data_IF_126863304933
#
_entry.id   IF_126863304933
#
_cell.length_a   1.000
_cell.length_b   1.000
_cell.length_c   1.000
_cell.angle_alpha   90.00
_cell.angle_beta   90.00
_cell.angle_gamma   90.00
#
_symmetry.space_group_name_H-M   'P 1'
#
loop_
_entity.id
_entity.type
_entity.pdbx_description
1 polymer ?
#
# COMPACT_ATOMS: atom_id res chain seq x y z
N UNK A 1 -0.70 -0.84 20.25
CA UNK A 1 -0.78 -0.14 19.56
C UNK A 1 -2.78 0.80 20.05
N UNK A 2 -3.08 -0.63 21.38
CA UNK A 2 -4.43 0.08 21.58
C UNK A 2 -4.33 1.08 22.71
N UNK A 3 -2.91 1.38 23.42
CA UNK A 3 -2.84 3.06 23.95
C UNK A 3 -2.53 3.75 23.12
N UNK A 4 -1.11 3.98 22.09
CA UNK A 4 -1.92 4.87 21.24
C UNK A 4 -2.82 5.86 20.55
N UNK A 5 -3.53 4.52 20.09
CA UNK A 5 -4.61 5.15 19.00
C UNK A 5 -6.10 5.67 20.56
N UNK A 6 -6.11 4.79 21.70
CA UNK A 6 -6.63 5.80 22.73
C UNK A 6 -6.65 6.95 23.30
N UNK A 7 -5.01 7.17 23.43
CA UNK A 7 -4.47 8.46 23.86
C UNK A 7 -4.89 9.18 22.70
N UNK A 8 -4.94 9.55 21.58
CA UNK A 8 -5.09 10.10 20.68
C UNK A 8 -6.24 10.67 20.82
N UNK A 9 -7.25 9.63 20.98
CA UNK A 9 -8.49 9.53 20.70
C UNK A 9 -8.96 10.72 21.91
N UNK A 10 -8.52 10.53 23.69
CA UNK A 10 -8.59 11.09 24.58
C UNK A 10 -8.25 12.75 24.22
N UNK A 11 -7.12 12.84 23.70
CA UNK A 11 -6.67 14.14 23.14
C UNK A 11 -7.35 15.00 22.19
N UNK A 12 -8.19 14.58 21.32
CA UNK A 12 -9.06 15.22 20.68
C UNK A 12 -10.28 15.65 21.33
N UNK A 13 -10.69 14.54 22.30
CA UNK A 13 -12.24 14.98 22.96
C UNK A 13 -11.69 15.97 24.23
N UNK A 14 -10.73 15.74 24.42
CA UNK A 14 -10.07 17.19 25.60
C UNK A 14 -10.38 18.32 24.66
N UNK A 15 -9.89 18.32 23.63
CA UNK A 15 -9.94 19.74 22.84
C UNK A 15 -11.11 20.07 22.51
N UNK A 16 -12.26 19.23 22.63
CA UNK A 16 -13.66 19.33 22.55
C UNK A 16 -14.46 18.67 20.47
N UNK A 17 -13.71 17.90 19.87
CA UNK A 17 -13.66 17.56 18.64
C UNK A 17 -14.53 16.09 18.93
N UNK A 18 -16.01 16.01 18.29
CA UNK A 18 -16.69 15.20 18.24
C UNK A 18 -16.39 13.99 17.36
N UNK A 19 -16.19 12.94 17.97
CA UNK A 19 -15.68 11.16 16.94
C UNK A 19 -17.19 10.42 16.78
N UNK A 20 -17.01 10.72 15.97
CA UNK A 20 -18.37 9.83 14.93
C UNK A 20 -17.56 8.61 14.18
N UNK A 21 -18.02 7.33 14.58
CA UNK A 21 -17.59 6.13 14.20
C UNK A 21 -18.31 5.78 12.52
N UNK A 22 -18.16 5.54 11.84
CA UNK A 22 -18.82 5.47 10.49
C UNK A 22 -18.09 5.50 9.41
N UNK A 23 -18.56 4.75 8.23
CA UNK A 23 -18.10 5.58 7.46
C UNK A 23 -18.70 6.24 6.43
N UNK A 24 -17.98 7.98 6.20
CA UNK A 24 -18.31 8.77 5.91
C UNK A 24 -18.68 9.02 4.14
N UNK A 25 -19.79 9.51 4.09
CA UNK A 25 -19.68 9.83 2.70
C UNK A 25 -20.62 11.42 2.06
N UNK A 26 -19.96 11.98 0.78
CA UNK A 26 -20.09 13.11 1.03
C UNK A 26 -21.43 13.15 0.12
N UNK A 27 -22.86 13.73 0.91
CA UNK A 27 -23.95 13.55 -0.04
C UNK A 27 -24.27 15.33 -0.68
N UNK A 28 -23.17 16.31 0.13
CA UNK A 28 -23.55 17.66 -0.85
C UNK A 28 -22.67 18.16 0.08
N UNK A 29 -22.65 20.02 -0.54
CA UNK A 29 -21.42 20.59 0.42
C UNK A 29 -20.92 20.78 1.60
N UNK A 30 -22.29 20.34 2.57
CA UNK A 30 -22.39 20.44 3.58
C UNK A 30 -23.17 19.32 4.48
N UNK A 31 -23.31 18.46 3.68
CA UNK A 31 -23.83 17.25 4.74
C UNK A 31 -22.88 16.04 4.22
N UNK A 32 -22.45 15.09 5.59
CA UNK A 32 -22.13 14.15 5.09
C UNK A 32 -22.86 12.70 5.74
N UNK A 33 -23.34 11.96 4.83
CA UNK A 33 -24.21 10.51 5.69
C UNK A 33 -22.62 9.35 6.08
N UNK A 34 -23.47 9.16 7.41
CA UNK A 34 -22.77 8.17 7.80
C UNK A 34 -23.42 6.96 8.09
N UNK A 35 -22.34 6.12 7.65
CA UNK A 35 -22.85 4.53 7.77
C UNK A 35 -22.07 3.46 8.12
N UNK A 36 -22.06 2.21 8.66
CA UNK A 36 -21.13 1.39 8.67
C UNK A 36 -21.13 0.24 7.77
N UNK A 37 -19.82 -0.12 7.67
CA UNK A 37 -20.00 -1.66 6.40
C UNK A 37 -20.37 -2.82 7.04
N UNK A 38 -21.49 -2.90 6.03
CA UNK A 38 -22.11 -4.60 6.60
C UNK A 38 -23.42 -4.33 7.89
N UNK A 39 -23.73 -2.71 7.98
CA UNK A 39 -24.96 -2.67 8.54
C UNK A 39 -26.15 -1.60 8.21
N UNK A 40 -26.87 -2.19 7.92
CA UNK A 40 -27.97 -1.22 6.89
C UNK A 40 -28.87 -0.45 7.78
N UNK A 41 -29.09 -0.30 9.19
CA UNK A 41 -29.64 0.49 10.26
C UNK A 41 -29.21 0.89 11.32
N UNK A 42 -27.34 1.26 11.02
CA UNK A 42 -26.88 2.50 11.37
C UNK A 42 -26.76 3.37 10.96
N UNK A 43 -27.71 4.13 10.17
CA UNK A 43 -27.53 5.44 9.74
C UNK A 43 -27.60 6.66 9.72
N UNK A 44 -27.19 7.87 9.33
CA UNK A 44 -27.64 8.90 10.16
C UNK A 44 -26.84 9.78 8.97
N UNK A 45 -27.00 11.67 9.79
CA UNK A 45 -26.38 13.09 8.77
C UNK A 45 -25.71 13.61 9.68
N UNK A 46 -24.66 13.88 9.13
CA UNK A 46 -24.09 15.52 9.95
C UNK A 46 -23.91 16.43 9.15
N UNK A 47 -24.02 17.72 9.64
CA UNK A 47 -24.10 18.74 9.00
C UNK A 47 -23.11 19.48 9.25
N UNK A 48 -21.71 20.37 8.74
CA UNK A 48 -20.42 21.28 8.67
C UNK A 48 -20.63 22.40 7.41
N UNK A 49 -20.10 23.52 7.86
CA UNK A 49 -19.75 24.36 7.20
C UNK A 49 -18.68 24.42 6.19
N UNK A 50 -18.06 23.63 6.79
CA UNK A 50 -16.58 22.88 5.69
C UNK A 50 -16.53 21.65 5.93
N UNK A 51 -16.37 20.79 4.89
CA UNK A 51 -15.26 19.78 4.81
C UNK A 51 -14.06 19.23 4.49
N UNK A 52 -13.30 18.40 5.15
CA UNK A 52 -12.12 18.26 5.24
C UNK A 52 -12.18 16.69 4.91
N UNK A 53 -11.37 16.77 3.46
CA UNK A 53 -11.15 15.26 3.07
C UNK A 53 -9.79 14.65 3.47
N UNK A 54 -9.50 13.56 4.68
CA UNK A 54 -8.08 13.11 5.32
C UNK A 54 -8.72 11.65 4.81
N UNK A 55 -8.93 10.97 4.07
CA UNK A 55 -8.94 9.77 3.76
C UNK A 55 -8.16 8.86 3.44
N UNK A 56 -6.60 9.44 3.26
CA UNK A 56 -5.84 8.80 2.82
C UNK A 56 -5.86 7.83 1.85
N UNK A 57 -4.67 7.10 2.41
CA UNK A 57 -4.53 5.90 1.17
C UNK A 57 -4.35 4.37 1.28
N UNK A 58 -4.64 3.66 -0.01
CA UNK A 58 -4.88 2.05 0.12
C UNK A 58 -3.35 1.65 -0.34
N UNK A 59 -2.74 0.21 -0.24
CA UNK A 59 -1.66 -0.09 -0.93
C UNK A 59 -2.41 -0.71 -2.61
N UNK A 60 -0.99 0.07 -3.98
CA UNK A 60 -1.82 -0.13 -4.93
C UNK A 60 -0.72 -1.70 -5.44
N UNK A 61 -2.22 -2.47 -6.11
CA UNK A 61 -1.51 -4.05 -6.66
C UNK A 61 -1.34 -3.22 -8.28
N UNK A 62 -0.60 -3.90 -8.99
CA UNK A 62 -0.25 -3.89 -10.03
C UNK A 62 -1.85 -4.48 -10.93
N UNK A 63 -1.91 -4.46 -12.09
CA UNK A 63 -2.70 -5.17 -13.18
C UNK A 63 -2.54 -6.16 -13.10
N UNK A 64 -3.40 -7.22 -12.93
CA UNK A 64 -2.56 -8.58 -13.09
C UNK A 64 -2.36 -9.66 -11.96
N UNK A 65 -2.56 -8.66 -10.93
CA UNK A 65 -1.97 -9.05 -9.53
C UNK A 65 -3.31 -9.51 -8.74
N UNK A 66 -3.30 -10.65 -8.21
CA UNK A 66 -4.49 -11.03 -6.98
C UNK A 66 -3.89 -11.09 -5.79
N UNK A 67 -4.23 -10.46 -4.79
CA UNK A 67 -4.26 -10.74 -3.73
C UNK A 67 -4.91 -11.18 -2.60
N UNK A 68 -4.46 -12.73 -1.90
CA UNK A 68 -5.17 -13.62 -1.53
C UNK A 68 -5.10 -13.31 0.04
N UNK A 69 -4.51 -12.20 0.27
CA UNK A 69 -4.43 -12.31 2.12
C UNK A 69 -3.77 -13.55 3.02
N UNK A 70 -2.92 -14.12 2.62
CA UNK A 70 -2.74 -15.59 2.80
C UNK A 70 -0.94 -15.77 2.27
N UNK A 71 -0.69 -15.96 0.83
CA UNK A 71 0.56 -16.08 0.34
C UNK A 71 0.86 -15.05 -0.62
N UNK A 72 -0.36 -14.13 -1.00
CA UNK A 72 0.15 -12.85 -1.90
C UNK A 72 -0.54 -12.02 -0.74
N UNK A 73 0.05 -10.92 -0.56
CA UNK A 73 -0.43 -10.14 0.47
C UNK A 73 0.68 -8.56 0.14
N UNK A 74 -0.12 -7.65 0.65
CA UNK A 74 0.32 -6.24 1.09
C UNK A 74 0.94 -5.81 2.80
N UNK A 75 1.52 -5.03 2.47
CA UNK A 75 2.28 -4.66 3.50
C UNK A 75 1.28 -4.54 5.03
N UNK A 76 -0.17 -4.84 4.59
CA UNK A 76 -1.10 -3.90 5.46
C UNK A 76 -1.49 -5.31 6.79
N UNK A 77 -0.60 -6.58 5.39
CA UNK A 77 -1.55 -8.05 6.18
C UNK A 77 0.44 -8.55 6.44
N UNK A 78 1.08 -7.72 6.11
CA UNK A 78 2.62 -8.19 6.44
C UNK A 78 3.30 -7.92 7.72
N UNK A 79 2.35 -6.98 8.53
CA UNK A 79 2.85 -7.00 10.02
C UNK A 79 1.73 -7.53 11.35
N UNK A 80 0.77 -8.73 10.02
CA UNK A 80 -0.17 -9.83 10.93
C UNK A 80 0.03 -10.94 10.43
N UNK A 81 1.24 -11.41 9.97
CA UNK A 81 1.39 -13.27 9.92
C UNK A 81 1.60 -13.70 10.67
N UNK A 82 0.96 -14.75 10.95
CA UNK A 82 0.70 -15.70 11.99
C UNK A 82 2.45 -16.64 12.07
N UNK A 83 2.79 -17.24 10.66
CA UNK A 83 4.10 -17.44 10.63
C UNK A 83 4.62 -17.01 9.81
N UNK A 84 6.25 -17.22 9.65
CA UNK A 84 6.93 -16.48 8.54
C UNK A 84 7.50 -17.50 7.61
N UNK A 85 6.94 -16.85 6.38
CA UNK A 85 7.71 -17.49 5.09
C UNK A 85 9.33 -17.58 5.46
N UNK A 86 9.95 -19.01 4.66
CA UNK A 86 11.12 -19.25 4.50
C UNK A 86 11.74 -18.25 3.96
N UNK A 87 11.26 -18.08 2.92
CA UNK A 87 11.27 -17.32 1.20
C UNK A 87 10.27 -16.64 0.99
N UNK A 88 10.57 -14.73 1.17
CA UNK A 88 9.56 -14.29 0.45
C UNK A 88 10.12 -13.07 -0.54
N UNK A 89 9.22 -13.21 -1.42
CA UNK A 89 9.55 -12.00 -2.91
C UNK A 89 8.61 -10.82 -2.57
N UNK A 90 9.22 -9.51 -2.72
CA UNK A 90 8.48 -7.80 -2.42
C UNK A 90 8.65 -7.47 -3.60
N UNK A 91 7.88 -7.19 -4.13
CA UNK A 91 7.91 -6.72 -5.67
C UNK A 91 7.32 -5.23 -5.64
N UNK A 92 8.77 -4.29 -5.75
CA UNK A 92 8.54 -2.85 -5.69
C UNK A 92 10.17 -2.99 -3.92
N UNK A 93 10.78 -2.13 -4.57
CA UNK A 93 11.59 -1.50 -4.05
C UNK A 93 11.83 -0.16 -3.34
N UNK A 94 10.68 0.21 -3.20
CA UNK A 94 10.64 1.79 -2.37
C UNK A 94 10.47 1.52 -0.80
N UNK A 95 10.32 2.55 -0.14
CA UNK A 95 10.85 2.92 1.23
C UNK A 95 9.93 1.61 1.48
N UNK A 96 8.90 1.03 1.33
CA UNK A 96 7.92 0.09 2.30
C UNK A 96 8.47 -1.12 1.85
N UNK A 97 9.24 -1.59 0.65
CA UNK A 97 9.67 -3.25 0.27
C UNK A 97 10.93 -2.69 1.17
N UNK A 98 11.77 -1.90 1.48
CA UNK A 98 12.94 -1.90 1.69
C UNK A 98 13.18 -2.13 3.36
N UNK A 99 11.75 -1.48 4.19
CA UNK A 99 11.78 -1.73 5.48
C UNK A 99 11.31 -2.95 6.05
N UNK A 100 10.38 -3.37 5.08
CA UNK A 100 10.14 -5.08 5.13
C UNK A 100 11.43 -6.04 4.65
N UNK A 101 11.92 -6.13 3.64
CA UNK A 101 13.35 -6.45 3.27
C UNK A 101 14.15 -6.91 4.77
N UNK A 102 14.41 -5.27 5.23
CA UNK A 102 15.28 -5.24 6.54
C UNK A 102 14.98 -5.84 7.98
N UNK A 103 13.71 -5.95 7.92
CA UNK A 103 12.66 -6.70 8.84
C UNK A 103 12.35 -8.29 8.61
N UNK A 104 12.61 -8.50 7.64
CA UNK A 104 12.52 -9.94 7.37
C UNK A 104 13.68 -10.32 7.54
N UNK A 105 14.73 -10.33 6.72
CA UNK A 105 15.72 -10.61 6.80
C UNK A 105 16.94 -10.85 8.60
N UNK A 106 16.07 -9.63 9.26
CA UNK A 106 16.69 -9.69 10.47
C UNK A 106 15.94 -10.71 11.28
N UNK A 107 14.78 -11.41 10.87
CA UNK A 107 14.18 -12.25 11.14
C UNK A 107 14.36 -13.77 10.39
N UNK A 108 15.37 -13.47 10.01
CA UNK A 108 15.84 -15.22 9.32
C UNK A 108 15.40 -15.40 7.88
N UNK A 109 14.10 -14.91 7.24
CA UNK A 109 13.58 -14.79 6.08
C UNK A 109 14.52 -14.44 5.37
N UNK A 110 14.83 -15.28 3.93
CA UNK A 110 15.10 -15.28 3.07
C UNK A 110 14.32 -14.17 1.71
N UNK A 111 14.95 -13.44 0.89
CA UNK A 111 14.10 -11.97 0.42
C UNK A 111 14.66 -11.96 -0.86
N UNK A 112 13.69 -11.99 -1.70
CA UNK A 112 14.41 -11.30 -3.54
C UNK A 112 13.03 -10.22 -3.62
N UNK A 113 13.92 -8.95 -3.78
CA UNK A 113 13.66 -7.71 -4.56
C UNK A 113 13.20 -7.76 -5.73
N UNK A 114 12.10 -7.40 -6.13
CA UNK A 114 11.75 -7.53 -7.46
C UNK A 114 11.15 -5.95 -7.89
N UNK A 115 12.12 -5.35 -9.25
CA UNK A 115 11.97 -3.75 -8.99
C UNK A 115 11.85 -3.73 -10.73
N UNK A 116 10.69 -2.56 -11.20
CA UNK A 116 10.52 -2.46 -12.68
C UNK A 116 11.29 -1.52 -13.20
N UNK A 117 12.02 -0.63 -12.50
CA UNK A 117 12.98 0.51 -12.88
C UNK A 117 14.50 -0.46 -12.75
N UNK A 118 15.57 0.27 -13.23
CA UNK A 118 16.91 0.09 -13.47
C UNK A 118 17.72 -0.34 -11.99
N UNK A 119 17.01 0.28 -11.20
CA UNK A 119 17.85 0.72 -9.78
C UNK A 119 17.10 0.35 -8.96
N UNK A 120 17.50 0.04 -7.40
CA UNK A 120 16.30 -0.27 -6.08
C UNK A 120 16.37 0.97 -5.55
N UNK A 121 15.54 1.14 -5.05
CA UNK A 121 14.99 2.29 -3.88
C UNK A 121 14.83 3.56 -5.43
N UNK A 122 13.80 3.03 -5.91
CA UNK A 122 13.25 4.49 -7.43
C UNK A 122 13.08 6.09 -6.73
N UNK A 123 13.48 7.17 -6.73
CA UNK A 123 12.75 8.24 -6.37
C UNK A 123 13.84 8.88 -5.18
N UNK A 124 14.81 7.89 -4.70
CA UNK A 124 15.88 8.75 -4.04
C UNK A 124 17.08 9.36 -4.68
N UNK A 125 17.68 9.79 -3.78
CA UNK A 125 18.82 10.55 -4.81
C UNK A 125 20.04 9.79 -4.81
N UNK A 126 20.73 9.60 -5.88
CA UNK A 126 21.88 8.41 -6.45
C UNK A 126 22.71 8.53 -5.37
N UNK A 127 23.42 9.09 -4.68
CA UNK A 127 23.71 9.08 -3.33
C UNK A 127 23.57 8.09 -2.43
N UNK A 128 22.35 8.55 -1.85
CA UNK A 128 21.92 8.43 -0.64
C UNK A 128 21.28 6.47 -1.30
N UNK A 129 20.90 6.30 -2.48
CA UNK A 129 20.57 4.73 -2.89
C UNK A 129 21.91 3.83 -3.07
N UNK A 130 23.02 4.89 -3.31
CA UNK A 130 24.24 3.74 -3.58
C UNK A 130 24.91 3.40 -1.83
N UNK A 131 24.57 4.21 -1.32
CA UNK A 131 24.81 3.98 0.27
C UNK A 131 24.41 2.92 1.33
N UNK A 132 22.67 3.33 0.72
CA UNK A 132 21.96 2.32 1.12
C UNK A 132 21.83 1.23 0.30
N UNK A 133 21.99 0.86 -1.11
CA UNK A 133 22.33 -0.38 -1.37
C UNK A 133 23.28 -0.86 -0.76
N UNK A 134 24.79 -0.73 -0.93
CA UNK A 134 25.72 -1.07 0.02
C UNK A 134 25.30 -1.63 1.28
N UNK A 135 24.70 -1.10 2.43
CA UNK A 135 24.35 -1.14 3.69
C UNK A 135 23.10 -2.54 4.15
N UNK A 136 21.92 -1.85 3.27
CA UNK A 136 20.58 -2.85 3.27
C UNK A 136 20.50 -4.11 2.32
N UNK A 137 21.21 -4.30 1.43
CA UNK A 137 21.47 -5.29 0.32
C UNK A 137 22.84 -6.28 0.22
N UNK A 138 23.92 -4.98 -0.01
CA UNK A 138 24.86 -6.00 -0.60
C UNK A 138 25.66 -6.75 0.54
N UNK A 139 25.44 -5.66 1.95
CA UNK A 139 26.30 -6.67 3.30
C UNK A 139 25.19 -7.58 3.51
N UNK A 140 23.96 -7.74 3.24
CA UNK A 140 23.12 -9.27 3.13
C UNK A 140 22.85 -10.14 2.18
N UNK A 141 23.92 -10.20 1.34
CA UNK A 141 24.06 -10.90 -0.01
C UNK A 141 23.19 -12.48 0.08
N UNK A 142 23.76 -12.93 1.40
CA UNK A 142 23.71 -14.16 1.85
C UNK A 142 22.09 -14.25 1.67
N UNK A 143 21.50 -13.19 2.17
CA UNK A 143 20.20 -13.32 2.27
C UNK A 143 19.02 -12.36 1.70
N UNK A 144 19.89 -11.76 0.57
CA UNK A 144 18.41 -10.78 -0.10
C UNK A 144 19.28 -11.02 -1.35
N UNK A 145 18.73 -11.03 -2.80
CA UNK A 145 18.18 -11.46 -4.17
C UNK A 145 17.29 -9.91 -4.66
N UNK A 146 18.00 -9.67 -5.92
CA UNK A 146 17.41 -8.77 -6.54
C UNK A 146 17.22 -8.88 -7.75
N UNK A 147 15.92 -8.34 -8.66
CA UNK A 147 15.75 -8.14 -9.90
C UNK A 147 15.50 -6.86 -10.18
N UNK A 148 16.06 -6.31 -10.76
CA UNK A 148 16.31 -5.19 -11.65
C UNK A 148 15.73 -5.01 -12.93
N UNK A 149 14.73 -4.29 -13.43
CA UNK A 149 14.48 -4.07 -14.69
C UNK A 149 13.08 -5.28 -15.40
N UNK A 150 12.81 -5.47 -14.14
CA UNK A 150 11.68 -6.59 -14.16
C UNK A 150 10.37 -6.35 -13.37
N UNK A 151 9.10 -6.52 -13.79
CA UNK A 151 7.28 -6.48 -14.15
C UNK A 151 6.88 -7.83 -13.46
N UNK A 152 6.36 -8.56 -12.05
CA UNK A 152 5.94 -9.32 -12.08
C UNK A 152 4.73 -9.33 -12.90
N UNK A 153 4.69 -10.15 -13.71
CA UNK A 153 3.57 -10.47 -14.74
C UNK A 153 2.20 -11.50 -14.06
N UNK A 154 2.57 -12.81 -13.57
CA UNK A 154 1.90 -13.77 -13.14
C UNK A 154 2.10 -13.97 -11.65
N UNK A 155 1.71 -14.13 -11.05
CA UNK A 155 1.51 -14.12 -9.22
C UNK A 155 0.77 -15.72 -9.08
N UNK A 156 1.25 -16.68 -9.28
CA UNK A 156 0.09 -18.11 -8.92
C UNK A 156 0.56 -18.72 -7.64
N UNK A 157 -0.34 -18.82 -6.74
CA UNK A 157 -0.33 -20.25 -5.65
C UNK A 157 0.33 -21.29 -6.68
N UNK A 158 1.31 -22.28 -5.99
CA UNK A 158 1.10 -23.73 -6.33
C UNK A 158 0.76 -24.38 -5.52
N UNK A 159 0.54 -25.79 -6.47
CA UNK A 159 0.07 -27.12 -5.93
C UNK A 159 0.86 -27.43 -4.37
N UNK A 160 1.92 -26.79 -4.42
CA UNK A 160 2.78 -27.71 -2.84
C UNK A 160 3.12 -26.72 -1.93
N UNK A 161 2.52 -25.55 -2.04
CA UNK A 161 2.69 -24.41 -0.61
C UNK A 161 2.88 -23.37 -1.23
N UNK A 162 3.42 -23.07 -2.08
CA UNK A 162 4.41 -21.79 -3.00
C UNK A 162 3.69 -20.85 -3.61
N UNK A 163 4.34 -19.85 -4.01
CA UNK A 163 4.00 -18.87 -5.04
C UNK A 163 4.67 -18.65 -6.40
N UNK A 164 4.09 -18.99 -7.36
CA UNK A 164 5.63 -18.81 -8.86
C UNK A 164 5.16 -17.60 -8.92
N UNK A 165 6.07 -16.75 -9.51
CA UNK A 165 6.16 -15.70 -10.25
C UNK A 165 7.20 -15.53 -11.44
N UNK A 166 6.13 -14.61 -12.66
CA UNK A 166 7.02 -14.71 -13.77
C UNK A 166 6.96 -13.03 -14.07
N UNK A 167 8.78 -13.06 -14.14
CA UNK A 167 9.37 -12.13 -14.07
C UNK A 167 9.71 -11.55 -15.89
N UNK A 168 8.65 -10.62 -16.04
CA UNK A 168 9.10 -9.83 -17.48
C UNK A 168 9.62 -8.53 -17.68
N UNK A 169 10.83 -9.06 -18.66
CA UNK A 169 11.80 -8.14 -18.78
C UNK A 169 10.76 -6.38 -18.99
N UNK A 170 10.89 -5.38 -18.34
CA UNK A 170 10.53 -3.95 -18.22
C UNK A 170 10.60 -3.21 -20.11
N UNK A 171 11.72 -3.74 -20.57
CA UNK A 171 12.11 -3.07 -22.04
C UNK A 171 11.47 -4.16 -23.10
N UNK A 172 11.89 -5.26 -22.95
CA UNK A 172 11.42 -6.04 -24.05
C UNK A 172 10.15 -6.93 -24.04
N UNK A 173 9.59 -6.70 -22.68
CA UNK A 173 8.09 -7.23 -22.76
C UNK A 173 8.31 -9.28 -22.82
N UNK A 174 9.48 -9.64 -22.68
CA UNK A 174 9.69 -10.88 -22.54
C UNK A 174 10.00 -11.30 -21.42
N UNK A 175 9.52 -12.71 -20.84
CA UNK A 175 9.39 -13.81 -19.76
C UNK A 175 10.75 -14.03 -19.57
N UNK A 176 11.80 -13.15 -18.81
CA UNK A 176 13.00 -13.01 -18.56
C UNK A 176 13.42 -14.44 -17.46
N UNK A 177 12.41 -14.76 -16.29
CA UNK A 177 12.86 -15.59 -15.44
C UNK A 177 10.98 -15.82 -14.95
N UNK A 178 11.74 -16.92 -13.66
CA UNK A 178 10.22 -17.97 -13.26
C UNK A 178 10.68 -18.04 -11.39
N UNK A 179 10.65 -17.21 -10.75
CA UNK A 179 11.00 -17.90 -9.29
C UNK A 179 9.82 -18.43 -8.71
N UNK A 180 9.85 -19.17 -7.53
CA UNK A 180 9.02 -19.82 -6.61
C UNK A 180 9.38 -19.51 -5.25
N UNK A 181 8.45 -19.16 -4.37
CA UNK A 181 8.61 -18.53 -3.11
C UNK A 181 7.65 -19.14 -2.05
N UNK A 182 7.58 -19.24 -0.93
CA UNK A 182 6.87 -19.37 -0.08
C UNK A 182 5.67 -18.36 -0.10
N UNK A 183 5.89 -17.02 -0.28
CA UNK A 183 5.13 -16.17 -0.08
C UNK A 183 5.84 -15.00 -0.78
N UNK A 184 4.64 -13.92 -1.45
CA UNK A 184 4.93 -12.32 -1.77
C UNK A 184 3.83 -11.44 -1.59
N UNK A 185 5.43 -10.50 -1.04
CA UNK A 185 4.56 -9.00 -0.63
C UNK A 185 4.41 -8.41 -1.67
N UNK A 186 3.18 -7.31 -1.97
CA UNK A 186 3.06 -6.42 -3.06
C UNK A 186 2.99 -5.37 -2.23
N UNK A 187 3.86 -4.43 -2.80
CA UNK A 187 4.91 -3.25 -2.14
C UNK A 187 5.15 -2.02 -3.34
N UNK A 188 4.34 -2.24 -4.31
CA UNK A 188 4.46 -1.28 -5.41
C UNK A 188 4.38 0.02 -5.30
N UNK A 189 3.83 1.02 -4.37
CA UNK A 189 3.08 1.87 -3.82
C UNK A 189 1.65 1.93 -3.10
N UNK A 190 1.58 3.03 -3.32
CA UNK A 190 0.03 3.41 -2.45
C UNK A 190 -1.46 4.42 -3.62
N UNK A 191 -2.09 4.15 -3.82
CA UNK A 191 -3.05 4.89 -4.40
C UNK A 191 -4.20 5.71 -2.98
N UNK A 192 -4.43 6.92 -3.61
CA UNK A 192 -5.16 7.40 -2.73
C UNK A 192 -6.68 6.73 -2.43
N UNK A 193 -7.15 6.66 -1.30
CA UNK A 193 -8.28 6.20 -1.18
C UNK A 193 -9.88 7.66 -1.31
N UNK A 194 -10.18 7.36 -2.46
CA UNK A 194 -11.28 8.20 -2.97
C UNK A 194 -12.48 7.19 -3.18
N UNK A 195 -12.45 6.10 -3.30
CA UNK A 195 -13.77 5.01 -4.03
C UNK A 195 -14.96 5.08 -2.55
N UNK A 196 -16.64 5.92 -2.62
CA UNK A 196 -17.25 5.52 -2.09
C UNK A 196 -17.35 6.96 -1.24
N UNK A 197 -16.40 7.61 -1.41
CA UNK A 197 -16.47 8.85 -0.90
C UNK A 197 -17.86 10.26 -1.18
N UNK A 198 -18.57 9.48 -1.93
CA UNK A 198 -19.76 10.42 -2.86
C UNK A 198 -19.36 11.24 -3.78
N UNK A 199 -17.97 11.94 -4.32
CA UNK A 199 -17.58 12.63 -4.87
C UNK A 199 -18.03 12.84 -6.34
N UNK A 200 -18.76 11.19 -7.28
CA UNK A 200 -19.16 11.25 -8.27
C UNK A 200 -20.54 12.17 -7.85
N UNK A 201 -21.28 11.96 -6.83
CA UNK A 201 -22.57 13.08 -6.58
C UNK A 201 -22.14 14.72 -6.86
N UNK A 202 -21.05 15.39 -6.06
CA UNK A 202 -20.29 16.00 -6.44
C UNK A 202 -19.34 16.75 -7.18
N UNK A 203 -19.78 16.31 -8.71
CA UNK A 203 -19.10 16.82 -10.14
C UNK A 203 -17.85 17.20 -9.75
N UNK A 204 -17.12 15.92 -8.79
CA UNK A 204 -15.46 16.13 -8.14
C UNK A 204 -15.03 15.36 -9.46
N UNK A 205 -14.37 15.80 -10.27
CA UNK A 205 -13.46 14.94 -11.36
C UNK A 205 -11.86 14.38 -10.80
N UNK A 206 -11.85 13.77 -10.56
CA UNK A 206 -10.62 13.16 -10.21
C UNK A 206 -9.45 13.01 -11.13
N UNK A 207 -7.91 13.49 -10.44
CA UNK A 207 -6.96 13.23 -10.96
C UNK A 207 -6.88 12.12 -12.19
N UNK A 208 -5.74 11.88 -13.07
CA UNK A 208 -5.27 10.59 -13.19
C UNK A 208 -4.44 10.07 -11.82
N UNK A 209 -4.59 8.91 -11.56
CA UNK A 209 -4.41 8.11 -10.48
C UNK A 209 -5.46 8.27 -9.32
N UNK A 210 -6.44 8.92 -9.74
CA UNK A 210 -7.44 9.06 -8.36
C UNK A 210 -7.45 10.08 -7.25
N UNK A 211 -6.79 10.92 -7.83
CA UNK A 211 -6.38 12.27 -6.66
C UNK A 211 -7.36 13.31 -6.70
N UNK A 212 -7.51 13.83 -5.50
CA UNK A 212 -8.91 14.98 -5.47
C UNK A 212 -7.62 16.34 -5.95
N UNK A 213 -8.05 16.91 -6.88
CA UNK A 213 -8.06 18.20 -7.51
C UNK A 213 -7.93 19.41 -6.01
N UNK A 214 -6.80 19.72 -6.06
CA UNK A 214 -7.10 20.97 -5.33
C UNK A 214 -5.90 22.34 -5.79
N UNK A 215 -6.21 23.38 -5.11
CA UNK A 215 -5.64 24.56 -5.35
C UNK A 215 -4.90 24.96 -4.13
N UNK A 216 -3.80 25.66 -4.13
CA UNK A 216 -2.82 26.07 -3.15
C UNK A 216 -3.38 26.29 -1.59
N UNK A 217 -4.33 26.23 -1.98
CA UNK A 217 -5.11 26.52 -0.35
C UNK A 217 -5.59 25.00 0.29
N UNK A 218 -5.48 24.20 -0.42
CA UNK A 218 -5.87 22.65 -0.42
C UNK A 218 -7.56 22.70 -0.66
N UNK A 219 -7.97 23.66 -1.09
CA UNK A 219 -9.70 23.70 -1.30
C UNK A 219 -9.83 22.90 -3.06
N UNK A 220 -10.92 22.41 -2.69
CA UNK A 220 -11.40 21.78 -4.36
C UNK A 220 -11.93 23.13 -4.74
N UNK A 221 -11.55 23.14 -6.43
CA UNK A 221 -11.53 24.43 -7.09
C UNK A 221 -12.89 24.40 -7.83
N UNK A 222 -14.22 23.57 -7.72
CA UNK A 222 -15.52 23.36 -7.55
C UNK A 222 -16.03 24.18 -6.32
#
# INVERSE_FOLDING_TARGET
AKTIQGNLRRSLEAIGVDIIQGKGSIKDDHTVEIGLPGRVDISGTVSANNIIIATGSTPAVPPGLTVDEKRVFTSDKALKLEELPEWIAIIGSGYIGMEFADVYTALGVQVTLVEALPNLMPGFDGEIQRLAKRVLVDNKKDMIDYHTNVFATRVTPTTFGGVEIELTDATTREIKDVIEVDAVMVATGRKPYTEGLGLEGMNVELLRGGFIPTNEKNANPR
#
